data_IF_060167754084
#
_entry.id   IF_060167754084
#
_cell.length_a   1.000
_cell.length_b   1.000
_cell.length_c   1.000
_cell.angle_alpha   90.00
_cell.angle_beta   90.00
_cell.angle_gamma   90.00
#
_symmetry.space_group_name_H-M   'P 1'
#
loop_
_entity.id
_entity.type
_entity.pdbx_description
1 polymer ?
#
# COMPACT_ATOMS: atom_id res chain seq x y z
N UNK A 1 8.43 17.41 13.79
CA UNK A 1 8.95 16.32 13.71
C UNK A 1 9.94 16.11 12.53
N UNK A 2 10.74 15.69 12.81
CA UNK A 2 11.68 15.41 11.41
C UNK A 2 11.62 14.02 10.89
N UNK A 3 11.58 14.04 9.48
CA UNK A 3 11.02 13.22 8.70
C UNK A 3 12.31 12.60 8.68
N UNK A 4 11.74 10.82 8.65
CA UNK A 4 12.35 9.89 8.44
C UNK A 4 13.59 10.08 6.93
N UNK A 5 14.89 9.58 7.66
CA UNK A 5 15.96 9.76 5.92
C UNK A 5 15.89 8.11 5.38
N UNK A 6 15.56 8.04 4.57
CA UNK A 6 15.54 6.76 3.58
C UNK A 6 17.07 6.87 3.16
N UNK A 7 17.94 7.46 2.69
CA UNK A 7 19.69 7.01 2.33
C UNK A 7 20.13 6.40 3.89
N UNK A 8 19.80 6.54 5.02
CA UNK A 8 19.96 5.82 6.09
C UNK A 8 19.48 4.42 6.18
N UNK A 9 18.88 3.94 5.74
CA UNK A 9 17.66 2.66 5.83
C UNK A 9 18.45 1.14 6.08
N UNK A 10 19.44 1.46 5.58
CA UNK A 10 20.65 0.11 5.77
C UNK A 10 20.97 0.00 7.58
N UNK A 11 20.67 1.20 7.99
CA UNK A 11 21.30 1.66 9.62
C UNK A 11 20.11 1.11 10.24
N UNK A 12 18.46 0.78 9.84
CA UNK A 12 17.39 0.80 10.79
C UNK A 12 17.43 -0.42 11.22
N UNK A 13 16.46 -0.49 12.49
CA UNK A 13 16.85 -1.63 13.26
C UNK A 13 15.72 -3.05 12.40
N UNK A 14 16.27 -3.94 12.55
CA UNK A 14 15.81 -5.06 11.95
C UNK A 14 15.53 -6.22 13.09
N UNK A 15 13.76 -6.23 13.35
CA UNK A 15 13.42 -7.16 14.30
C UNK A 15 12.91 -8.64 13.19
N UNK A 16 13.19 -8.83 12.04
CA UNK A 16 12.72 -10.16 10.97
C UNK A 16 13.50 -10.06 10.29
N UNK A 17 13.65 -11.58 9.27
CA UNK A 17 14.58 -11.45 8.02
C UNK A 17 13.58 -11.68 7.43
N UNK A 18 12.12 -11.47 7.31
CA UNK A 18 11.43 -11.63 6.46
C UNK A 18 10.61 -10.30 6.41
N UNK A 19 11.62 -9.60 5.39
CA UNK A 19 11.24 -8.32 5.52
C UNK A 19 10.63 -7.52 4.33
N UNK A 20 9.94 -6.23 4.34
CA UNK A 20 9.38 -5.96 3.34
C UNK A 20 10.11 -4.13 2.83
N UNK A 21 9.82 -4.15 1.67
CA UNK A 21 9.02 -4.60 0.25
C UNK A 21 10.18 -5.72 -0.51
N UNK A 22 9.64 -6.20 -1.40
CA UNK A 22 9.82 -7.22 -2.20
C UNK A 22 9.53 -6.82 -3.66
N UNK A 23 10.53 -7.90 -4.76
CA UNK A 23 10.05 -7.51 -5.95
C UNK A 23 9.26 -8.90 -6.25
N UNK A 24 7.87 -8.72 -6.65
CA UNK A 24 7.24 -10.02 -7.16
C UNK A 24 7.34 -10.34 -8.59
N UNK A 25 7.81 -11.58 -8.86
CA UNK A 25 7.75 -12.11 -10.18
C UNK A 25 6.91 -12.91 -10.19
N UNK A 26 5.90 -12.48 -11.26
CA UNK A 26 4.75 -12.91 -11.25
C UNK A 26 4.62 -14.50 -12.00
N UNK A 27 5.09 -14.83 -12.79
CA UNK A 27 5.57 -16.51 -13.42
C UNK A 27 5.97 -17.41 -12.09
N UNK A 28 6.53 -16.92 -10.97
CA UNK A 28 7.23 -18.02 -10.20
C UNK A 28 6.21 -17.86 -9.18
N UNK A 29 4.94 -17.48 -8.76
CA UNK A 29 4.48 -17.48 -7.92
C UNK A 29 3.08 -18.33 -7.82
N UNK A 30 2.46 -19.00 -7.13
CA UNK A 30 1.54 -20.06 -7.06
C UNK A 30 0.28 -19.39 -7.25
N UNK A 31 -0.11 -19.71 -7.86
CA UNK A 31 -1.30 -19.48 -8.69
C UNK A 31 -2.62 -20.28 -8.09
N UNK A 32 -3.63 -19.46 -7.57
CA UNK A 32 -4.67 -19.72 -7.12
C UNK A 32 -6.14 -18.65 -7.40
N UNK A 33 -7.40 -19.45 -7.59
CA UNK A 33 -8.87 -18.48 -7.90
C UNK A 33 -9.24 -17.45 -6.83
N UNK A 34 -9.18 -16.17 -7.24
CA UNK A 34 -9.75 -15.35 -6.56
C UNK A 34 -11.06 -15.90 -5.65
N UNK A 35 -11.98 -16.72 -6.61
CA UNK A 35 -12.78 -17.35 -5.81
C UNK A 35 -12.71 -18.30 -4.42
N UNK A 36 -11.17 -18.81 -4.48
CA UNK A 36 -11.33 -19.44 -2.84
C UNK A 36 -10.87 -18.79 -2.14
N UNK A 37 -10.56 -17.44 -2.11
CA UNK A 37 -10.01 -16.15 -1.28
C UNK A 37 -10.29 -14.88 -1.67
N UNK A 38 -11.66 -14.67 -1.70
CA UNK A 38 -12.35 -13.65 -2.55
C UNK A 38 -11.28 -12.20 -1.55
N UNK A 39 -11.48 -11.38 -2.66
CA UNK A 39 -11.04 -9.85 -1.82
C UNK A 39 -12.33 -8.80 -1.85
N UNK A 40 -12.30 -7.54 -1.08
CA UNK A 40 -13.39 -6.25 -1.11
C UNK A 40 -12.78 -5.89 0.13
N UNK A 41 -13.03 -4.79 -0.93
CA UNK A 41 -12.96 -3.32 0.25
C UNK A 41 -13.75 -2.32 0.13
N UNK A 42 -14.08 -2.13 1.44
CA UNK A 42 -15.44 -1.25 1.79
C UNK A 42 -14.99 0.09 2.33
N UNK A 43 -15.14 0.95 1.79
CA UNK A 43 -14.66 2.40 2.18
C UNK A 43 -15.67 2.95 3.09
N UNK A 44 -15.72 3.71 4.61
CA UNK A 44 -17.13 4.29 5.29
C UNK A 44 -17.01 5.93 4.47
N UNK A 45 -18.07 6.20 4.07
CA UNK A 45 -17.96 7.61 3.68
C UNK A 45 -18.11 8.26 4.90
N UNK A 46 -17.06 9.63 4.67
CA UNK A 46 -16.88 10.30 5.56
C UNK A 46 -15.63 11.51 5.27
N UNK A 47 -15.20 12.16 6.56
CA UNK A 47 -13.87 13.09 5.76
C UNK A 47 -12.86 12.51 6.50
N UNK A 48 -11.40 12.93 5.69
CA UNK A 48 -10.27 11.93 5.62
C UNK A 48 -9.49 12.95 6.34
N UNK A 49 -8.93 12.60 7.60
CA UNK A 49 -8.18 13.73 8.73
C UNK A 49 -6.57 13.43 7.99
N UNK A 50 -5.70 14.26 7.90
CA UNK A 50 -4.26 14.29 7.61
C UNK A 50 -4.11 14.24 8.88
N UNK A 51 -2.95 13.58 9.05
CA UNK A 51 -1.69 13.49 10.60
C UNK A 51 -0.45 13.44 9.99
N UNK A 52 0.70 14.39 10.47
CA UNK A 52 1.84 14.04 9.76
C UNK A 52 2.93 12.94 11.25
N UNK A 53 3.61 12.51 10.94
CA UNK A 53 4.27 11.63 11.53
C UNK A 53 5.77 11.55 10.60
N UNK A 54 6.42 10.98 11.57
CA UNK A 54 8.00 10.83 11.11
C UNK A 54 8.60 10.08 9.34
N UNK A 55 8.17 9.25 9.43
CA UNK A 55 7.43 8.76 8.25
C UNK A 55 6.54 8.75 7.10
N UNK A 56 6.07 9.72 6.77
CA UNK A 56 5.52 11.43 6.35
C UNK A 56 3.67 10.75 6.97
N UNK A 57 3.15 12.22 5.94
CA UNK A 57 1.87 12.15 6.34
C UNK A 57 0.71 10.67 5.92
N UNK A 58 0.09 10.54 7.08
CA UNK A 58 -0.69 9.24 7.75
C UNK A 58 -2.56 10.08 7.59
N UNK A 59 -2.98 9.55 6.38
CA UNK A 59 -4.59 10.15 5.92
C UNK A 59 -5.46 9.13 6.86
N UNK A 60 -6.25 9.49 7.85
CA UNK A 60 -6.80 8.64 8.58
C UNK A 60 -8.51 8.42 7.71
N UNK A 61 -8.73 7.07 7.39
CA UNK A 61 -10.18 6.47 6.82
C UNK A 61 -10.59 5.32 7.63
N UNK A 62 -11.90 5.27 7.87
CA UNK A 62 -12.76 3.81 7.86
C UNK A 62 -13.18 3.26 6.79
N UNK A 63 -13.49 2.17 7.52
CA UNK A 63 -13.40 0.91 6.07
C UNK A 63 -12.72 -0.66 6.63
N UNK A 64 -13.56 -1.58 5.84
CA UNK A 64 -12.93 -2.87 5.76
C UNK A 64 -12.55 -3.32 4.38
N UNK A 65 -11.44 -3.97 5.22
CA UNK A 65 -11.41 -5.23 4.00
C UNK A 65 -11.63 -6.54 4.70
N UNK A 66 -11.96 -7.21 3.46
CA UNK A 66 -12.44 -9.06 3.64
C UNK A 66 -11.50 -8.98 3.18
N UNK A 67 -10.67 -10.53 3.35
CA UNK A 67 -9.65 -11.29 2.62
C UNK A 67 -10.28 -12.72 3.16
N UNK A 68 -11.22 -13.56 2.11
CA UNK A 68 -11.29 -14.57 2.40
C UNK A 68 -12.69 -14.69 3.27
N UNK A 69 -12.37 -15.04 4.65
CA UNK A 69 -13.83 -14.85 5.66
C UNK A 69 -13.25 -13.53 6.36
N UNK A 70 -11.72 -13.83 6.74
CA UNK A 70 -11.40 -12.27 7.26
C UNK A 70 -11.24 -11.76 7.35
N UNK A 71 -12.12 -10.41 8.56
CA UNK A 71 -12.69 -9.16 8.24
C UNK A 71 -11.16 -8.21 8.90
N UNK A 72 -10.46 -7.51 8.58
CA UNK A 72 -9.63 -6.14 8.48
C UNK A 72 -10.42 -5.22 8.98
N UNK A 73 -9.90 -3.86 9.89
CA UNK A 73 -10.64 -2.78 9.94
C UNK A 73 -9.79 -1.28 9.32
N UNK A 74 -9.93 -0.86 8.50
CA UNK A 74 -8.90 0.21 7.81
C UNK A 74 -8.30 1.63 9.00
N UNK A 75 -7.38 1.09 9.60
CA UNK A 75 -6.77 2.27 10.37
C UNK A 75 -6.31 3.95 9.76
N UNK A 76 -5.83 3.49 8.54
CA UNK A 76 -5.02 4.91 7.94
C UNK A 76 -4.47 4.25 6.39
N UNK A 77 -4.28 5.63 5.52
CA UNK A 77 -3.75 5.13 4.32
C UNK A 77 -2.74 6.07 3.99
N UNK A 78 -1.40 6.54 3.73
CA UNK A 78 -0.39 6.21 3.34
C UNK A 78 0.03 6.31 1.68
N UNK A 79 0.79 7.17 1.28
CA UNK A 79 1.34 7.29 0.15
C UNK A 79 3.53 7.09 0.03
N UNK A 80 4.17 6.47 -0.83
CA UNK A 80 5.15 6.53 -1.11
C UNK A 80 5.23 7.08 -2.39
N UNK A 81 6.32 8.01 -2.51
CA UNK A 81 6.66 8.45 -3.82
C UNK A 81 7.82 7.42 -4.58
N UNK A 82 7.82 7.05 -5.58
CA UNK A 82 8.22 5.67 -5.94
C UNK A 82 7.38 4.72 -5.26
N UNK A 83 7.30 3.22 -5.82
CA UNK A 83 6.61 2.05 -5.24
C UNK A 83 7.97 1.85 -4.70
N UNK A 84 7.56 0.80 -3.32
CA UNK A 84 8.19 0.01 -2.41
C UNK A 84 8.39 -1.02 -3.14
N UNK A 85 7.56 -1.85 -3.93
CA UNK A 85 7.21 -3.31 -4.13
C UNK A 85 7.39 -3.17 -5.79
N UNK A 86 7.97 -4.10 -6.77
CA UNK A 86 8.25 -4.16 -7.73
C UNK A 86 6.83 -5.37 -7.91
N UNK A 87 6.80 -5.57 -9.39
CA UNK A 87 6.10 -6.38 -10.47
C UNK A 87 7.12 -6.53 -11.38
N UNK A 88 7.54 -7.73 -11.59
CA UNK A 88 8.51 -8.49 -12.62
C UNK A 88 9.84 -7.47 -12.75
N UNK A 89 10.34 -7.05 -11.85
CA UNK A 89 11.67 -6.07 -11.42
C UNK A 89 11.07 -4.63 -12.55
N UNK A 90 9.95 -4.36 -12.18
CA UNK A 90 9.55 -3.32 -13.27
C UNK A 90 8.78 -2.53 -11.86
N UNK A 91 9.42 -0.61 -10.96
CA UNK A 91 8.97 -0.16 -9.94
C UNK A 91 7.67 0.86 -11.15
N UNK A 92 6.61 1.04 -10.09
CA UNK A 92 5.75 2.49 -10.29
C UNK A 92 6.46 3.62 -9.97
N UNK A 93 5.32 4.64 -10.39
CA UNK A 93 6.17 5.81 -9.42
C UNK A 93 5.01 6.18 -8.56
N UNK A 94 4.51 5.67 -8.07
CA UNK A 94 3.91 6.00 -6.56
C UNK A 94 3.38 4.30 -5.88
N UNK A 95 3.44 4.15 -4.26
CA UNK A 95 2.38 3.43 -3.99
C UNK A 95 1.96 3.75 -2.79
N UNK A 96 0.12 3.31 -2.86
CA UNK A 96 -0.53 3.91 -1.50
C UNK A 96 -0.32 2.34 -0.75
N UNK A 97 -0.53 2.82 0.32
CA UNK A 97 -0.60 1.55 1.71
C UNK A 97 -1.63 1.62 2.51
N UNK A 98 -2.88 0.72 2.67
CA UNK A 98 -4.16 0.78 3.57
C UNK A 98 -3.13 -0.17 4.33
N UNK A 99 -3.57 0.20 5.51
CA UNK A 99 -3.24 -0.41 6.85
C UNK A 99 -4.05 -0.55 7.84
N UNK A 100 -4.61 -1.50 7.67
CA UNK A 100 -5.75 -2.20 8.36
C UNK A 100 -5.37 -3.36 9.47
N UNK A 101 -6.23 -3.95 10.35
CA UNK A 101 -5.99 -4.30 11.33
C UNK A 101 -7.36 -5.80 11.74
N UNK A 102 -7.07 -6.62 12.17
CA UNK A 102 -8.10 -7.75 12.58
C UNK A 102 -8.45 -7.17 14.06
N UNK A 103 -9.66 -7.52 14.60
CA UNK A 103 -9.82 -7.78 16.34
C UNK A 103 -9.14 -8.03 17.13
N UNK A 104 -8.00 -9.21 16.49
CA UNK A 104 -7.25 -9.43 17.39
C UNK A 104 -5.43 -8.61 17.00
N UNK A 105 -5.49 -7.80 16.20
CA UNK A 105 -4.56 -6.72 16.39
C UNK A 105 -3.38 -7.41 15.13
N UNK A 106 -3.83 -8.31 14.20
CA UNK A 106 -3.06 -8.90 13.30
C UNK A 106 -3.29 -7.81 12.41
N UNK A 107 -1.70 -7.59 11.52
CA UNK A 107 -1.95 -6.52 10.65
C UNK A 107 -1.75 -6.86 9.30
N UNK A 108 -2.86 -6.24 8.44
CA UNK A 108 -2.93 -6.22 7.01
C UNK A 108 -2.57 -4.78 6.22
N UNK A 109 -1.41 -5.33 5.23
CA UNK A 109 -1.56 -3.87 5.01
C UNK A 109 -1.94 -4.24 2.73
N UNK A 110 -2.54 -3.51 2.49
CA UNK A 110 -3.19 -3.20 0.90
C UNK A 110 -2.42 -2.35 0.42
N UNK A 111 -1.98 -2.66 -0.67
CA UNK A 111 -0.81 -2.18 -1.57
C UNK A 111 -1.32 -1.57 -2.85
N UNK A 112 -1.53 -0.41 -3.33
CA UNK A 112 -1.74 -0.09 -4.98
C UNK A 112 -0.43 0.38 -5.38
N UNK A 113 -0.15 0.00 -6.84
CA UNK A 113 0.92 0.64 -7.05
C UNK A 113 0.52 1.69 -8.42
N UNK A 114 0.86 2.56 -8.61
CA UNK A 114 0.52 3.75 -9.51
C UNK A 114 1.35 4.19 -10.45
N UNK A 115 0.85 4.45 -12.03
CA UNK A 115 1.57 4.89 -12.54
C UNK A 115 0.91 6.58 -13.00
N UNK A 116 1.74 7.82 -13.71
CA UNK A 116 1.39 8.90 -14.05
C UNK A 116 0.76 8.36 -15.31
N UNK A 117 -0.47 8.89 -15.64
CA UNK A 117 -1.64 9.39 -16.43
C UNK A 117 -2.21 10.43 -16.64
N UNK A 118 -1.65 11.13 -17.93
CA UNK A 118 -3.10 12.38 -18.50
C UNK A 118 -4.03 11.95 -18.20
N UNK A 119 -4.37 10.60 -18.75
CA UNK A 119 -6.12 9.94 -18.58
C UNK A 119 -6.66 9.88 -17.18
N UNK A 120 -5.51 10.21 -16.10
CA UNK A 120 -6.17 9.36 -14.92
C UNK A 120 -6.89 10.69 -14.26
N UNK A 121 -7.99 10.46 -13.44
CA UNK A 121 -8.84 11.50 -13.00
C UNK A 121 -8.25 12.45 -12.24
N UNK A 122 -8.17 13.44 -11.80
CA UNK A 122 -7.58 14.60 -10.64
C UNK A 122 -8.60 14.29 -9.63
N UNK A 123 -8.05 13.73 -8.51
CA UNK A 123 -8.56 13.75 -7.48
C UNK A 123 -8.44 14.57 -6.42
N UNK A 124 -8.01 16.02 -7.08
CA UNK A 124 -7.45 16.96 -5.95
C UNK A 124 -6.89 16.71 -4.89
N UNK A 125 -5.87 15.98 -4.99
CA UNK A 125 -4.77 15.59 -3.63
C UNK A 125 -4.20 16.69 -2.57
N UNK A 126 -4.33 17.83 -3.75
CA UNK A 126 -4.27 18.86 -2.75
C UNK A 126 -5.41 19.24 -1.49
N UNK A 127 -6.62 18.89 -1.46
CA UNK A 127 -7.93 19.24 -0.65
C UNK A 127 -7.41 17.60 0.46
N UNK A 128 -6.71 17.07 -0.01
CA UNK A 128 -7.06 15.46 1.13
C UNK A 128 -5.38 16.08 2.22
N UNK A 129 -4.73 16.65 1.24
CA UNK A 129 -3.15 17.44 2.32
C UNK A 129 -3.75 18.59 3.28
N UNK A 130 -4.44 18.82 2.98
CA UNK A 130 -5.11 20.34 3.51
C UNK A 130 -6.56 19.58 4.75
N UNK A 131 -6.51 18.69 4.19
CA UNK A 131 -7.74 17.39 4.98
C UNK A 131 -9.15 17.82 5.23
N UNK A 132 -9.29 18.21 3.99
CA UNK A 132 -10.62 18.87 3.38
C UNK A 132 -11.12 17.68 2.45
N UNK A 133 -10.66 16.62 1.80
CA UNK A 133 -10.96 15.60 1.25
C UNK A 133 -12.10 14.45 1.39
N UNK A 134 -12.90 13.73 1.08
CA UNK A 134 -13.61 12.91 1.81
C UNK A 134 -13.09 10.80 1.13
N UNK A 135 -13.89 10.29 1.94
CA UNK A 135 -12.88 8.99 1.15
C UNK A 135 -13.79 8.10 -0.42
N UNK A 136 -14.26 8.99 -0.51
CA UNK A 136 -14.94 8.69 -1.94
C UNK A 136 -14.24 9.13 -3.12
N UNK A 137 -13.19 9.77 -2.82
CA UNK A 137 -11.78 9.97 -4.02
C UNK A 137 -11.01 8.99 -3.89
N UNK A 138 -11.08 7.68 -2.84
CA UNK A 138 -10.57 6.76 -3.18
C UNK A 138 -11.19 5.43 -3.62
N UNK A 139 -12.75 5.72 -3.48
CA UNK A 139 -13.95 3.98 -3.34
C UNK A 139 -13.74 3.87 -4.84
N UNK A 140 -13.65 4.72 -6.11
CA UNK A 140 -13.41 3.78 -7.37
C UNK A 140 -11.98 3.60 -7.61
N UNK A 141 -11.30 3.33 -6.78
CA UNK A 141 -10.01 2.19 -7.08
C UNK A 141 -10.08 0.94 -7.09
N UNK A 142 -10.88 0.76 -5.83
CA UNK A 142 -11.81 -0.73 -5.89
C UNK A 142 -12.77 -1.08 -6.20
N UNK A 143 -13.48 -0.60 -7.15
CA UNK A 143 -14.88 -0.98 -7.92
C UNK A 143 -14.77 -1.77 -9.06
N UNK A 144 -13.06 -2.35 -9.73
CA UNK A 144 -13.06 -3.24 -10.44
C UNK A 144 -12.32 -4.37 -9.88
N UNK A 145 -12.74 -6.04 -10.71
CA UNK A 145 -12.24 -6.96 -10.32
C UNK A 145 -10.51 -6.78 -9.50
N UNK A 146 -10.55 -7.65 -8.40
CA UNK A 146 -8.97 -7.06 -7.72
C UNK A 146 -8.09 -8.53 -7.74
N UNK A 147 -7.44 -8.59 -8.57
CA UNK A 147 -6.06 -9.63 -9.15
C UNK A 147 -5.23 -9.20 -7.74
N UNK A 148 -4.92 -10.18 -6.83
CA UNK A 148 -3.92 -9.62 -6.19
C UNK A 148 -3.14 -11.00 -5.91
N UNK A 149 -1.73 -10.04 -5.34
CA UNK A 149 -0.71 -11.41 -4.72
C UNK A 149 -0.44 -11.10 -3.12
N UNK A 150 -0.61 -12.33 -2.31
CA UNK A 150 -0.84 -12.19 -0.72
C UNK A 150 0.57 -13.24 -0.30
N UNK A 151 1.63 -12.37 0.41
CA UNK A 151 2.39 -13.09 1.07
C UNK A 151 2.78 -12.67 2.49
N UNK A 152 3.48 -13.22 3.36
CA UNK A 152 3.89 -12.44 5.16
C UNK A 152 5.39 -11.46 4.89
N UNK A 153 5.39 -10.58 5.22
CA UNK A 153 6.33 -10.32 5.63
C UNK A 153 6.71 -9.29 6.84
N UNK A 154 7.23 -7.82 6.07
CA UNK A 154 7.03 -6.93 7.73
C UNK A 154 6.57 -5.34 7.25
N UNK A 155 6.49 -4.36 8.40
CA UNK A 155 6.21 -2.94 7.72
C UNK A 155 7.74 -2.91 7.06
N UNK A 156 7.36 -1.57 6.46
CA UNK A 156 8.86 -0.79 5.68
C UNK A 156 9.40 0.32 6.36
N UNK A 157 8.65 0.77 7.46
CA UNK A 157 9.47 1.72 8.34
C UNK A 157 9.76 1.28 9.59
N UNK A 158 10.67 1.85 10.31
CA UNK A 158 10.91 1.83 11.67
C UNK A 158 10.02 1.53 12.42
N UNK A 159 9.64 0.16 13.53
CA UNK A 159 10.84 -0.69 14.04
C UNK A 159 10.57 -1.75 13.23
N UNK A 160 10.20 -1.70 11.72
CA UNK A 160 10.22 -2.86 10.70
C UNK A 160 9.68 -3.84 11.14
N UNK A 161 8.50 -3.90 12.19
CA UNK A 161 7.92 -4.91 12.41
C UNK A 161 7.15 -6.11 11.64
N UNK A 162 7.47 -7.16 12.19
CA UNK A 162 7.05 -8.45 11.67
C UNK A 162 5.55 -8.90 11.25
N UNK A 163 5.25 -9.96 10.49
CA UNK A 163 4.03 -10.31 10.95
C UNK A 163 2.86 -9.72 10.01
N UNK A 164 3.01 -9.08 9.56
CA UNK A 164 2.40 -8.40 7.86
C UNK A 164 1.74 -9.35 6.83
N UNK A 165 0.57 -9.26 6.99
CA UNK A 165 0.34 -10.37 5.55
C UNK A 165 -0.15 -8.87 4.75
N UNK A 166 0.61 -8.96 3.50
CA UNK A 166 0.57 -8.51 2.55
C UNK A 166 -0.10 -8.59 1.19
N UNK A 167 -1.18 -7.42 1.34
CA UNK A 167 -2.04 -7.69 -0.23
C UNK A 167 -1.81 -6.93 -1.19
N UNK A 168 -1.12 -7.20 -2.32
CA UNK A 168 -0.75 -6.23 -3.73
C UNK A 168 -1.74 -6.45 -4.80
N UNK A 169 -1.90 -5.40 -5.04
CA UNK A 169 -3.22 -5.46 -6.22
C UNK A 169 -2.57 -5.56 -7.03
N UNK A 170 -2.72 -6.15 -7.86
CA UNK A 170 -1.58 -6.95 -9.35
C UNK A 170 -1.87 -6.26 -10.41
N UNK A 171 -2.81 -4.80 -10.65
CA UNK A 171 -3.13 -4.12 -11.25
C UNK A 171 -3.28 -2.87 -10.73
N UNK A 172 -1.85 -2.14 -11.62
CA UNK A 172 -1.13 -0.92 -10.92
C UNK A 172 -2.86 0.56 -11.28
N UNK A 173 -3.23 1.13 -10.47
CA UNK A 173 -3.78 2.33 -10.90
C UNK A 173 -3.43 3.33 -11.67
N UNK A 174 -3.55 4.44 -12.00
CA UNK A 174 -3.12 5.88 -12.80
C UNK A 174 -3.45 7.08 -12.06
N UNK A 175 -2.17 7.26 -11.83
CA UNK A 175 -2.40 8.90 -11.05
C UNK A 175 -2.10 10.08 -11.86
N UNK A 176 -3.04 10.93 -11.75
CA UNK A 176 -2.72 12.46 -12.33
C UNK A 176 -1.80 13.14 -12.49
N UNK A 177 -0.79 13.93 -13.20
CA UNK A 177 0.54 14.56 -12.97
C UNK A 177 0.40 15.04 -11.51
N UNK A 178 -0.80 15.83 -11.57
CA UNK A 178 -0.87 17.31 -10.53
C UNK A 178 -1.08 16.43 -9.34
N UNK A 179 -2.10 15.20 -8.98
CA UNK A 179 -2.21 14.90 -7.88
C UNK A 179 -0.97 13.80 -7.33
N UNK A 180 0.22 13.37 -8.73
CA UNK A 180 1.37 12.82 -8.03
C UNK A 180 2.57 13.92 -7.54
N UNK A 181 2.09 14.97 -8.23
CA UNK A 181 3.41 16.18 -7.91
C UNK A 181 2.86 16.76 -6.51
N UNK A 182 1.62 16.31 -5.62
CA UNK A 182 1.43 16.82 -4.26
C UNK A 182 2.31 15.63 -3.41
N UNK A 183 2.41 14.65 -3.91
CA UNK A 183 3.28 13.58 -3.15
C UNK A 183 4.71 13.86 -3.39
N UNK A 184 4.85 13.88 -4.61
CA UNK A 184 6.54 14.31 -4.86
C UNK A 184 6.90 15.44 -4.16
N UNK A 185 6.50 16.51 -3.86
CA UNK A 185 6.64 17.99 -2.96
C UNK A 185 6.48 17.48 -1.61
N UNK A 186 5.61 17.12 -1.29
CA UNK A 186 5.67 16.64 0.55
C UNK A 186 6.84 15.72 0.87
N UNK A 187 6.91 14.86 0.14
CA UNK A 187 8.21 13.69 0.56
C UNK A 187 8.36 12.76 -0.32
N UNK A 188 9.58 13.34 -1.41
CA UNK A 188 10.15 12.98 -2.22
C UNK A 188 11.06 11.62 -1.81
N UNK A 189 10.75 10.80 -2.89
CA UNK A 189 11.53 9.35 -2.77
C UNK A 189 11.92 8.69 -1.53
N UNK A 190 10.30 8.47 -0.90
CA UNK A 190 10.05 8.00 0.74
C UNK A 190 10.29 6.71 0.34
N UNK A 191 10.70 6.02 -0.58
CA UNK A 191 10.47 4.14 -0.39
C UNK A 191 11.44 3.41 -0.16
N UNK A 192 11.54 2.26 0.55
CA UNK A 192 12.53 1.82 0.87
C UNK A 192 12.81 0.71 0.11
N UNK A 193 14.05 0.40 -0.25
CA UNK A 193 15.03 -0.65 -0.61
C UNK A 193 14.29 -2.40 -1.15
N UNK A 194 14.57 -3.03 -1.98
CA UNK A 194 14.05 -4.16 -2.09
C UNK A 194 14.75 -5.30 -0.68
N UNK A 195 13.94 -5.72 -0.63
CA UNK A 195 14.12 -6.95 0.66
C UNK A 195 14.36 -8.49 -0.05
N UNK A 196 15.37 -9.21 0.26
CA UNK A 196 15.24 -10.53 -0.47
C UNK A 196 14.16 -11.48 -0.46
N UNK A 197 13.26 -12.15 -1.15
CA UNK A 197 12.55 -12.84 -0.92
C UNK A 197 12.93 -13.77 -0.14
N UNK A 198 14.05 -14.86 0.42
CA UNK A 198 14.18 -15.88 0.73
C UNK A 198 13.46 -16.88 0.56
N UNK A 199 12.83 -18.18 1.61
CA UNK A 199 12.29 -18.95 1.73
C UNK A 199 10.76 -18.76 1.93
N UNK A 200 10.12 -17.80 1.21
CA UNK A 200 8.88 -17.06 0.95
C UNK A 200 8.24 -17.10 -0.06
N UNK A 201 7.05 -18.41 -0.19
CA UNK A 201 6.11 -18.16 -1.02
C UNK A 201 5.10 -17.17 -1.42
N UNK A 202 5.02 -16.40 -2.67
CA UNK A 202 4.01 -15.31 -2.90
C UNK A 202 2.96 -16.68 -3.78
N UNK A 203 1.49 -15.61 -3.28
CA UNK A 203 0.79 -16.71 -3.73
C UNK A 203 -0.02 -15.14 -4.86
N UNK A 204 -0.43 -15.62 -6.34
CA UNK A 204 -1.78 -14.85 -6.89
C UNK A 204 -2.51 -15.56 -6.99
N UNK A 205 -3.86 -14.54 -6.49
CA UNK A 205 -5.07 -14.79 -7.10
C UNK A 205 -5.66 -13.90 -8.18
N UNK A 206 -6.31 -14.20 -9.12
CA UNK A 206 -6.97 -14.13 -9.68
C UNK A 206 -7.92 -14.96 -10.40
N UNK A 207 -8.64 -13.94 -11.61
CA UNK A 207 -9.87 -14.34 -12.13
C UNK A 207 -9.72 -15.65 -13.22
#
# INVERSE_FOLDING_TARGET
>A
MSKLDYQLQDQWPRLSNLESPINITTPTCQFKSVADQPLTVNLTNGLVKKKDQANGPQFLLTGTIQLGKKTYFLQKMHFHDGSEHYLNQQPAKCELHFVCQDAKKHTLVLALLANISEEAPNRNWDSLYKGQATTSAFSKLFEKQLAYYQYQGSLTTPPLLPDVTWVVLAQPATINPSDYQVIHQDYPNNHRQLQDLKQRTITYYAY
#
